data_IF_277431800600
#
_entry.id   IF_277431800600
#
_cell.length_a   1.000
_cell.length_b   1.000
_cell.length_c   1.000
_cell.angle_alpha   90.00
_cell.angle_beta   90.00
_cell.angle_gamma   90.00
#
_symmetry.space_group_name_H-M   'P 1'
#
loop_
_entity.id
_entity.type
_entity.pdbx_description
1 polymer ?
#
# COMPACT_ATOMS: atom_id res chain seq x y z
N UNK A 1 -3.57 -23.35 -9.15
CA UNK A 1 -2.62 -23.94 -9.21
C UNK A 1 -1.77 -25.33 -9.34
N UNK A 2 -1.24 -25.92 -9.88
CA UNK A 2 -0.88 -27.82 -10.23
C UNK A 2 0.33 -27.42 -9.33
N UNK A 3 0.62 -28.24 -7.87
CA UNK A 3 2.05 -27.83 -7.07
C UNK A 3 2.47 -29.42 -7.62
N UNK A 4 2.12 -30.09 -7.89
CA UNK A 4 2.98 -31.25 -8.95
C UNK A 4 3.86 -30.75 -9.69
N UNK A 5 2.66 -30.09 -10.28
CA UNK A 5 3.77 -29.69 -11.38
C UNK A 5 4.65 -28.57 -11.42
N UNK A 6 4.48 -27.98 -10.77
CA UNK A 6 5.09 -26.59 -10.01
C UNK A 6 5.87 -27.61 -9.35
N UNK A 7 6.68 -28.94 -9.04
CA UNK A 7 7.63 -29.62 -8.12
C UNK A 7 8.44 -30.16 -9.25
N UNK A 8 7.36 -30.69 -9.92
CA UNK A 8 8.03 -31.10 -11.41
C UNK A 8 9.50 -30.50 -12.73
N UNK A 9 9.09 -29.05 -12.55
CA UNK A 9 9.81 -28.42 -12.91
C UNK A 9 11.12 -27.99 -12.38
N UNK A 10 10.93 -27.74 -11.13
CA UNK A 10 11.81 -27.61 -9.86
C UNK A 10 13.12 -28.60 -9.62
N UNK A 11 12.11 -30.09 -9.53
CA UNK A 11 13.24 -31.14 -9.74
C UNK A 11 13.98 -31.25 -11.09
N UNK A 12 13.42 -30.54 -11.94
CA UNK A 12 14.20 -31.14 -13.52
C UNK A 12 14.91 -29.97 -13.35
N UNK A 13 15.09 -28.84 -12.73
CA UNK A 13 15.91 -27.47 -12.70
C UNK A 13 17.48 -27.90 -11.61
N UNK A 14 17.17 -28.77 -10.70
CA UNK A 14 17.87 -29.19 -9.82
C UNK A 14 18.67 -30.52 -10.42
N UNK A 15 18.16 -31.25 -10.83
CA UNK A 15 19.17 -31.89 -11.81
C UNK A 15 20.37 -31.58 -12.51
N UNK A 16 21.60 -32.26 -12.08
CA UNK A 16 23.07 -31.71 -12.49
C UNK A 16 22.54 -31.42 -14.18
N UNK A 17 23.42 -30.64 -14.78
CA UNK A 17 22.93 -30.12 -16.24
C UNK A 17 23.53 -31.53 -17.42
N UNK A 18 24.11 -31.95 -17.16
CA UNK A 18 24.72 -33.22 -17.87
C UNK A 18 23.57 -33.93 -17.79
N UNK A 19 23.24 -34.58 -16.87
CA UNK A 19 22.33 -35.70 -16.68
C UNK A 19 20.63 -35.35 -16.74
N UNK A 20 20.35 -34.04 -17.33
CA UNK A 20 18.96 -33.46 -17.54
C UNK A 20 18.40 -34.27 -18.76
N UNK A 21 17.62 -34.56 -19.04
CA UNK A 21 16.81 -35.16 -20.11
C UNK A 21 15.59 -34.07 -20.30
N UNK A 22 16.52 -33.54 -21.73
CA UNK A 22 15.79 -32.38 -22.40
C UNK A 22 14.79 -32.84 -22.50
N UNK A 23 14.49 -33.69 -23.14
CA UNK A 23 13.09 -33.85 -23.74
C UNK A 23 12.13 -34.10 -22.87
N UNK A 24 12.11 -34.62 -21.65
CA UNK A 24 11.15 -33.97 -20.37
C UNK A 24 11.16 -32.81 -20.06
N UNK A 25 12.24 -31.75 -20.34
CA UNK A 25 11.74 -30.76 -20.12
C UNK A 25 11.46 -30.12 -20.85
N UNK A 26 11.33 -30.10 -21.83
CA UNK A 26 10.47 -29.77 -23.51
C UNK A 26 9.21 -30.17 -23.27
N UNK A 27 8.85 -31.04 -23.12
CA UNK A 27 7.25 -31.58 -22.67
C UNK A 27 6.67 -30.92 -21.63
N UNK A 28 7.08 -30.81 -20.38
CA UNK A 28 7.06 -29.55 -19.09
C UNK A 28 7.06 -28.08 -19.68
N UNK A 29 7.85 -27.35 -20.65
CA UNK A 29 7.28 -26.50 -21.38
C UNK A 29 6.16 -26.40 -22.26
N UNK A 30 6.31 -27.00 -23.21
CA UNK A 30 5.03 -27.74 -23.90
C UNK A 30 3.51 -27.49 -23.43
N UNK A 31 3.79 -27.96 -22.22
CA UNK A 31 2.39 -28.18 -20.95
C UNK A 31 2.43 -26.43 -20.41
N UNK A 32 3.29 -25.55 -20.23
CA UNK A 32 2.94 -24.17 -19.76
C UNK A 32 2.80 -23.49 -20.84
N UNK A 33 3.20 -23.58 -22.20
CA UNK A 33 3.00 -22.08 -23.39
C UNK A 33 2.54 -22.84 -24.59
N UNK A 34 2.14 -24.31 -24.91
CA UNK A 34 2.23 -24.72 -26.31
C UNK A 34 3.64 -24.61 -27.12
N UNK A 35 4.72 -24.38 -26.43
CA UNK A 35 5.54 -24.01 -27.68
C UNK A 35 6.08 -24.99 -28.13
N UNK A 36 4.89 -25.80 -29.53
CA UNK A 36 5.79 -26.92 -30.55
C UNK A 36 6.96 -26.72 -30.83
N UNK A 37 7.71 -25.75 -31.26
CA UNK A 37 9.05 -25.48 -32.30
C UNK A 37 10.14 -26.48 -31.46
N UNK A 38 10.30 -25.31 -29.82
CA UNK A 38 11.81 -26.16 -28.75
C UNK A 38 11.21 -27.14 -28.69
N UNK A 39 9.51 -27.66 -28.35
CA UNK A 39 9.42 -29.59 -28.31
C UNK A 39 10.27 -30.34 -29.33
N UNK A 40 9.39 -29.99 -31.00
CA UNK A 40 10.40 -30.30 -32.02
C UNK A 40 11.89 -30.54 -32.24
N UNK A 41 12.53 -28.99 -31.65
CA UNK A 41 14.15 -28.93 -31.62
C UNK A 41 14.90 -29.91 -30.55
N UNK A 42 13.89 -30.10 -29.20
CA UNK A 42 14.47 -31.04 -28.37
C UNK A 42 14.27 -32.65 -28.50
N UNK A 43 13.31 -32.80 -29.43
CA UNK A 43 13.06 -34.50 -29.71
C UNK A 43 13.96 -34.80 -31.15
N UNK A 44 14.83 -33.90 -32.24
CA UNK A 44 16.01 -34.06 -32.91
C UNK A 44 16.87 -33.57 -32.60
N UNK A 45 17.30 -32.45 -31.60
CA UNK A 45 18.47 -31.83 -31.39
C UNK A 45 18.69 -31.32 -29.76
N UNK A 46 18.96 -32.57 -28.27
CA UNK A 46 18.58 -32.31 -27.54
C UNK A 46 19.71 -31.36 -27.19
N UNK A 47 21.27 -31.04 -27.56
CA UNK A 47 22.03 -30.71 -26.73
C UNK A 47 21.47 -29.11 -27.47
N UNK A 48 21.05 -28.63 -28.32
CA UNK A 48 21.09 -27.35 -29.05
C UNK A 48 19.77 -26.82 -28.25
N UNK A 49 18.25 -27.65 -28.08
CA UNK A 49 17.36 -27.16 -27.64
C UNK A 49 17.87 -27.04 -25.61
N UNK A 50 19.05 -27.68 -25.14
CA UNK A 50 18.87 -27.57 -23.86
C UNK A 50 18.92 -25.85 -22.86
N UNK A 51 19.60 -25.22 -23.35
CA UNK A 51 19.95 -24.10 -23.02
C UNK A 51 18.67 -23.12 -22.90
N UNK A 52 17.60 -23.25 -23.96
CA UNK A 52 16.25 -22.21 -24.53
C UNK A 52 15.47 -23.42 -23.44
N UNK A 53 15.68 -24.25 -22.92
CA UNK A 53 14.62 -25.26 -22.39
C UNK A 53 14.53 -24.70 -20.91
N UNK A 54 16.33 -24.54 -20.50
CA UNK A 54 16.48 -24.18 -19.06
C UNK A 54 16.14 -22.96 -18.96
N UNK A 55 16.56 -21.81 -19.38
CA UNK A 55 15.82 -20.29 -19.75
C UNK A 55 14.29 -20.25 -19.30
N UNK A 56 13.58 -21.12 -20.22
CA UNK A 56 11.93 -20.97 -20.26
C UNK A 56 11.81 -21.53 -18.87
N UNK A 57 12.29 -22.87 -18.68
CA UNK A 57 11.69 -23.57 -17.57
C UNK A 57 12.20 -22.45 -16.22
N UNK A 58 13.42 -21.98 -15.61
CA UNK A 58 13.97 -20.83 -14.78
C UNK A 58 12.72 -19.80 -14.68
N UNK A 59 12.21 -19.00 -15.88
CA UNK A 59 11.28 -18.43 -15.93
C UNK A 59 10.11 -18.82 -15.31
N UNK A 60 9.50 -19.42 -16.12
CA UNK A 60 8.46 -20.13 -15.88
C UNK A 60 7.83 -20.26 -14.24
N UNK A 61 9.21 -21.00 -13.37
CA UNK A 61 9.24 -21.86 -12.61
C UNK A 61 8.97 -20.95 -11.41
N UNK A 62 9.60 -19.40 -11.32
CA UNK A 62 9.92 -18.04 -10.77
C UNK A 62 8.17 -17.73 -10.88
N UNK A 63 7.28 -17.15 -11.88
CA UNK A 63 6.30 -17.21 -11.98
C UNK A 63 5.21 -18.17 -11.02
N UNK A 64 5.42 -19.06 -11.28
CA UNK A 64 4.70 -20.27 -10.58
C UNK A 64 4.94 -20.13 -9.22
N UNK A 65 6.24 -19.84 -8.80
CA UNK A 65 6.06 -19.51 -7.24
C UNK A 65 5.72 -18.46 -6.72
N UNK A 66 5.79 -17.53 -7.76
CA UNK A 66 4.93 -16.28 -7.07
C UNK A 66 3.51 -16.68 -7.31
N UNK A 67 2.99 -17.67 -7.62
CA UNK A 67 1.52 -18.42 -7.44
C UNK A 67 0.77 -17.43 -9.00
N UNK A 68 1.45 -17.19 -10.09
CA UNK A 68 0.85 -16.67 -11.39
C UNK A 68 0.89 -18.13 -12.12
N UNK A 69 -0.26 -18.17 -13.27
CA UNK A 69 -0.20 -18.72 -14.35
C UNK A 69 0.26 -18.27 -15.92
N UNK A 70 0.51 -18.27 -16.73
CA UNK A 70 0.54 -17.30 -18.00
C UNK A 70 -0.63 -16.62 -18.46
N UNK A 71 -1.70 -17.32 -18.12
CA UNK A 71 -3.08 -16.32 -18.48
C UNK A 71 -3.07 -15.79 -17.02
N UNK A 72 -2.69 -15.33 -15.93
CA UNK A 72 -3.20 -14.48 -14.69
C UNK A 72 -2.09 -13.58 -14.84
N UNK A 73 -1.10 -13.44 -15.65
CA UNK A 73 0.08 -12.69 -16.01
C UNK A 73 -0.40 -11.48 -17.21
N UNK A 74 -0.64 -12.28 -18.39
CA UNK A 74 -1.72 -12.07 -19.54
C UNK A 74 -2.40 -10.84 -19.31
N UNK A 75 -3.34 -11.39 -18.16
CA UNK A 75 -4.46 -10.51 -17.52
C UNK A 75 -3.66 -9.50 -16.70
N UNK A 76 -3.12 -9.62 -16.38
CA UNK A 76 -2.05 -8.38 -15.42
C UNK A 76 -1.50 -7.71 -16.53
N UNK A 77 -0.95 -7.91 -17.22
CA UNK A 77 -0.18 -6.83 -18.35
C UNK A 77 -1.52 -5.82 -18.92
N UNK A 78 -2.92 -7.11 -19.49
CA UNK A 78 -3.86 -6.01 -20.12
C UNK A 78 -4.62 -5.44 -19.11
N UNK A 79 -4.06 -5.22 -18.05
CA UNK A 79 -4.87 -4.61 -17.09
C UNK A 79 -4.43 -3.42 -16.72
N UNK A 80 -2.96 -3.54 -16.24
CA UNK A 80 -2.41 -2.75 -15.98
C UNK A 80 -1.35 -1.90 -17.07
N UNK A 81 -1.41 -1.99 -17.92
CA UNK A 81 -0.84 -0.99 -19.05
C UNK A 81 -1.71 0.25 -19.43
N UNK A 82 -3.04 -0.61 -19.79
CA UNK A 82 -4.11 0.75 -19.66
C UNK A 82 -4.07 1.78 -18.55
N UNK A 83 -4.41 1.49 -17.25
CA UNK A 83 -4.54 2.06 -16.34
C UNK A 83 -3.24 3.08 -16.05
N UNK A 84 -1.86 2.27 -16.38
CA UNK A 84 -0.34 3.43 -16.13
C UNK A 84 -0.54 4.41 -17.11
N UNK A 85 -1.09 4.09 -18.37
CA UNK A 85 -1.27 5.09 -19.88
C UNK A 85 -2.32 6.07 -19.33
N UNK A 86 -3.57 6.05 -18.62
CA UNK A 86 -4.18 6.65 -18.29
C UNK A 86 -3.55 7.70 -17.34
N UNK A 87 -3.30 7.00 -16.15
CA UNK A 87 -2.46 7.72 -15.46
C UNK A 87 -1.78 9.03 -16.20
N UNK A 88 -0.41 8.30 -16.67
CA UNK A 88 0.39 9.08 -17.06
C UNK A 88 -0.10 10.19 -17.92
N UNK A 89 -1.01 10.27 -18.99
CA UNK A 89 -1.62 11.27 -19.50
C UNK A 89 -2.84 11.58 -19.10
N UNK A 90 -3.39 11.88 -18.17
CA UNK A 90 -4.11 12.91 -17.20
C UNK A 90 -3.21 13.81 -16.34
N UNK A 91 -2.52 13.05 -16.27
CA UNK A 91 -0.92 13.97 -15.12
C UNK A 91 -0.22 15.03 -16.29
N UNK A 92 -0.24 14.08 -17.38
CA UNK A 92 0.64 15.32 -18.25
C UNK A 92 -0.59 16.48 -18.97
N UNK A 93 -1.99 16.21 -18.86
CA UNK A 93 -2.55 17.22 -19.46
C UNK A 93 -2.64 17.84 -18.59
N UNK A 94 -2.87 17.64 -17.28
CA UNK A 94 -2.84 18.52 -15.80
C UNK A 94 -1.35 19.71 -16.12
N UNK A 95 -0.14 19.38 -16.45
CA UNK A 95 0.47 19.63 -16.26
C UNK A 95 0.72 21.07 -17.19
N UNK A 96 0.05 20.49 -18.50
CA UNK A 96 -0.09 21.51 -19.71
C UNK A 96 -0.80 22.71 -19.67
N UNK A 97 -2.02 22.08 -18.88
CA UNK A 97 -3.33 23.05 -18.86
C UNK A 97 -2.51 24.53 -17.61
N UNK A 98 -1.60 24.15 -17.03
CA UNK A 98 -1.20 24.91 -16.02
C UNK A 98 -0.25 26.48 -16.57
N UNK A 99 -1.30 27.57 -15.82
CA UNK A 99 -0.20 28.68 -16.70
C UNK A 99 1.20 29.20 -15.87
N UNK A 100 1.60 29.56 -17.23
CA UNK A 100 3.38 29.92 -17.24
C UNK A 100 3.54 30.81 -16.05
N UNK A 101 4.11 30.29 -15.03
CA UNK A 101 4.62 31.22 -13.56
C UNK A 101 4.89 32.73 -13.95
N UNK A 102 4.02 33.62 -13.37
CA UNK A 102 4.26 34.43 -13.73
C UNK A 102 3.71 35.21 -12.42
N UNK A 103 4.17 35.51 -11.24
CA UNK A 103 4.02 36.43 -10.42
C UNK A 103 3.83 35.51 -9.07
N UNK A 104 3.97 36.07 -7.96
CA UNK A 104 4.92 35.23 -6.62
C UNK A 104 2.62 35.06 -5.01
N UNK A 105 1.76 35.09 -6.67
CA UNK A 105 0.63 34.47 -6.05
C UNK A 105 0.29 32.91 -6.77
N UNK A 106 1.35 32.70 -5.93
CA UNK A 106 0.97 31.01 -6.32
C UNK A 106 -0.05 30.39 -7.01
N UNK A 107 -0.47 29.85 -8.56
CA UNK A 107 -1.74 29.29 -8.74
C UNK A 107 -1.45 27.78 -8.46
N UNK A 108 -2.63 27.08 -7.39
CA UNK A 108 -2.99 25.71 -7.40
C UNK A 108 -3.51 25.40 -8.65
N UNK A 109 -2.77 24.54 -9.65
CA UNK A 109 -2.71 23.16 -9.08
C UNK A 109 -2.19 21.95 -10.22
N UNK A 110 -1.00 21.47 -9.08
CA UNK A 110 -0.46 20.40 -9.90
C UNK A 110 -1.27 19.08 -9.24
N UNK A 111 -2.12 18.86 -9.35
CA UNK A 111 -3.30 18.13 -7.80
C UNK A 111 -2.99 18.40 -6.83
N UNK A 112 -2.70 19.28 -6.33
CA UNK A 112 -2.39 19.59 -4.43
C UNK A 112 -3.43 20.41 -4.09
N UNK A 113 -4.21 19.75 -3.14
CA UNK A 113 -5.15 20.69 -2.34
C UNK A 113 -4.98 22.15 -2.11
N UNK A 114 -6.28 22.79 -2.09
CA UNK A 114 -6.20 24.30 -1.30
C UNK A 114 -5.59 23.98 -0.04
N UNK A 115 -6.39 23.21 0.67
CA UNK A 115 -6.08 23.50 1.97
C UNK A 115 -4.85 22.36 2.49
N UNK A 116 -4.05 21.86 1.38
CA UNK A 116 -2.89 20.90 1.65
C UNK A 116 -1.97 21.51 3.04
N UNK A 117 -1.76 22.57 3.27
CA UNK A 117 -0.72 23.39 4.27
C UNK A 117 -1.23 23.12 5.45
N UNK A 118 -2.65 23.09 5.37
CA UNK A 118 -3.63 22.94 6.64
C UNK A 118 -3.55 21.40 7.16
N UNK A 119 -3.25 20.32 6.22
CA UNK A 119 -3.04 18.96 6.27
C UNK A 119 -2.13 18.01 7.64
N UNK A 120 -2.70 17.11 8.09
CA UNK A 120 -1.90 16.73 9.23
C UNK A 120 -0.37 16.26 7.86
N UNK A 121 0.84 15.77 8.88
CA UNK A 121 1.67 15.72 8.20
C UNK A 121 1.72 14.27 7.25
N UNK A 122 1.08 13.25 8.19
CA UNK A 122 0.89 12.14 7.56
C UNK A 122 -0.31 11.85 6.20
N UNK A 123 -0.82 13.06 6.02
CA UNK A 123 -1.82 13.13 5.07
C UNK A 123 -0.81 13.98 3.75
N UNK A 124 -0.02 14.73 4.06
CA UNK A 124 0.96 15.80 3.35
C UNK A 124 1.56 14.99 2.49
N UNK A 125 2.32 14.13 3.12
CA UNK A 125 3.50 13.13 2.98
C UNK A 125 3.10 12.18 1.54
N UNK A 126 1.67 11.94 1.73
CA UNK A 126 1.25 11.29 0.87
C UNK A 126 1.29 11.98 -0.74
N UNK A 127 1.26 13.33 -1.19
CA UNK A 127 1.50 13.83 -2.30
C UNK A 127 2.84 14.40 -2.60
N UNK A 128 3.90 14.07 -1.33
CA UNK A 128 5.47 13.65 -2.33
C UNK A 128 5.43 12.84 -2.63
N UNK A 129 5.00 11.58 -1.87
CA UNK A 129 5.19 10.25 -2.06
C UNK A 129 4.61 9.79 -3.50
N UNK A 130 3.62 10.68 -3.89
CA UNK A 130 2.98 10.47 -5.00
C UNK A 130 3.76 10.96 -5.99
N UNK A 131 4.25 12.03 -6.00
CA UNK A 131 5.49 12.28 -7.04
C UNK A 131 6.46 11.03 -7.23
N UNK A 132 7.17 10.75 -6.01
CA UNK A 132 8.09 9.89 -6.01
C UNK A 132 7.56 8.41 -7.16
N UNK A 133 6.48 8.19 -6.71
CA UNK A 133 5.85 6.71 -7.08
C UNK A 133 5.38 7.04 -8.87
N UNK A 134 4.97 8.20 -8.99
CA UNK A 134 5.01 8.37 -10.17
C UNK A 134 5.97 8.60 -11.31
N UNK A 135 7.17 9.16 -10.88
CA UNK A 135 8.32 8.69 -11.71
C UNK A 135 8.98 7.47 -11.66
N UNK A 136 8.58 6.82 -10.58
CA UNK A 136 9.05 5.46 -11.09
C UNK A 136 8.39 4.50 -11.66
N UNK A 137 6.60 4.52 -11.58
CA UNK A 137 5.76 3.95 -12.68
C UNK A 137 5.40 4.45 -13.74
N UNK A 138 5.70 5.80 -14.28
CA UNK A 138 6.51 6.29 -15.30
C UNK A 138 8.03 5.78 -15.90
N UNK A 139 9.02 5.24 -15.19
CA UNK A 139 10.05 4.53 -15.61
C UNK A 139 9.71 3.22 -16.33
N UNK A 140 8.95 2.86 -15.09
CA UNK A 140 9.29 1.35 -15.79
C UNK A 140 7.99 1.01 -16.81
N UNK A 141 6.84 1.63 -17.10
CA UNK A 141 6.26 1.98 -18.31
C UNK A 141 6.93 2.17 -19.28
N UNK A 142 7.59 3.11 -19.75
CA UNK A 142 8.47 3.16 -20.64
C UNK A 142 9.73 2.08 -20.74
N UNK A 143 9.91 1.24 -20.14
CA UNK A 143 10.68 0.14 -20.10
C UNK A 143 10.00 -0.66 -20.61
N UNK A 144 8.61 -1.04 -19.70
CA UNK A 144 7.53 -1.64 -20.69
C UNK A 144 7.13 -1.46 -22.38
N UNK A 145 6.58 -0.24 -22.79
CA UNK A 145 6.88 0.01 -23.97
C UNK A 145 8.20 -1.14 -24.87
N UNK A 146 9.35 -0.38 -24.51
CA UNK A 146 10.21 -0.97 -25.33
C UNK A 146 10.18 -2.17 -25.85
N UNK A 147 9.74 -3.14 -24.85
CA UNK A 147 9.40 -4.68 -24.66
C UNK A 147 7.67 -5.08 -25.45
N UNK A 148 7.03 -4.13 -25.80
CA UNK A 148 5.71 -3.76 -26.20
C UNK A 148 5.74 -5.23 -27.45
N UNK A 149 6.23 -5.67 -27.89
CA UNK A 149 6.37 -7.24 -29.43
C UNK A 149 6.65 -8.29 -27.44
N UNK A 150 7.33 -8.27 -26.63
CA UNK A 150 7.24 -9.42 -26.12
C UNK A 150 6.32 -10.35 -25.27
N UNK A 151 6.39 -11.11 -25.31
CA UNK A 151 4.93 -12.20 -24.44
C UNK A 151 4.84 -11.14 -23.31
N UNK A 152 4.09 -11.43 -22.57
CA UNK A 152 3.34 -11.44 -21.56
C UNK A 152 4.51 -11.47 -20.28
N UNK A 153 5.06 -12.80 -20.35
CA UNK A 153 5.85 -13.66 -19.43
C UNK A 153 6.92 -13.40 -19.25
N UNK A 154 7.54 -12.60 -20.53
CA UNK A 154 8.87 -11.93 -20.40
C UNK A 154 9.12 -10.58 -20.06
N UNK A 155 7.83 -9.84 -19.78
CA UNK A 155 7.64 -8.84 -19.20
C UNK A 155 7.23 -8.65 -17.84
N UNK A 156 6.83 -9.96 -16.81
CA UNK A 156 6.49 -10.18 -16.13
C UNK A 156 7.07 -9.47 -14.69
N UNK A 157 8.68 -9.84 -15.06
CA UNK A 157 9.53 -9.19 -13.95
C UNK A 157 9.14 -7.81 -13.51
N UNK A 158 8.95 -6.83 -14.74
CA UNK A 158 8.36 -5.18 -14.69
C UNK A 158 7.01 -5.31 -14.20
N UNK A 159 5.90 -6.02 -14.71
CA UNK A 159 4.63 -5.84 -14.12
C UNK A 159 4.44 -6.10 -12.68
N UNK A 160 5.30 -7.24 -11.91
CA UNK A 160 5.39 -7.81 -10.82
C UNK A 160 5.52 -6.20 -9.78
N UNK A 161 6.57 -5.30 -10.31
CA UNK A 161 6.82 -4.48 -9.75
C UNK A 161 6.24 -3.68 -9.66
N UNK A 162 5.49 -3.25 -11.20
CA UNK A 162 4.73 -2.09 -11.23
C UNK A 162 3.19 -2.05 -10.72
N UNK A 163 2.97 -3.51 -10.53
CA UNK A 163 1.28 -3.58 -9.89
C UNK A 163 1.38 -2.96 -8.72
N UNK A 164 2.14 -3.22 -7.36
CA UNK A 164 2.20 -2.64 -5.79
C UNK A 164 2.53 -1.42 -6.14
N UNK A 165 3.48 -0.77 -6.77
CA UNK A 165 3.48 0.99 -6.86
C UNK A 165 2.49 1.93 -7.40
N UNK A 166 1.25 1.24 -8.29
CA UNK A 166 0.33 1.70 -9.28
C UNK A 166 -0.43 1.18 -7.81
N UNK A 167 -0.98 0.42 -7.40
CA UNK A 167 -1.88 0.31 -5.91
C UNK A 167 -1.51 1.37 -4.95
N UNK A 168 -0.10 1.58 -4.46
CA UNK A 168 0.41 2.26 -3.64
C UNK A 168 0.26 3.90 -3.72
N UNK A 169 -0.19 4.31 -5.14
CA UNK A 169 -0.46 5.79 -5.85
C UNK A 169 -1.55 5.50 -6.05
N UNK A 170 -2.83 4.75 -6.26
CA UNK A 170 -4.37 4.84 -6.76
C UNK A 170 -4.87 4.98 -4.99
N UNK A 171 -4.23 4.09 -4.00
CA UNK A 171 -4.81 4.26 -2.68
C UNK A 171 -4.56 5.20 -1.91
N UNK A 172 -2.83 5.87 -2.28
CA UNK A 172 -2.22 7.37 -1.62
C UNK A 172 -3.59 8.46 -1.87
N UNK A 173 -3.54 8.77 -3.58
CA UNK A 173 -4.07 9.86 -3.56
C UNK A 173 -5.83 9.64 -3.91
N UNK A 174 -6.65 8.99 -3.62
CA UNK A 174 -8.18 8.72 -2.70
C UNK A 174 -7.60 8.90 -1.50
N UNK A 175 -6.97 8.47 -1.15
CA UNK A 175 -6.71 8.77 0.69
C UNK A 175 -6.86 9.97 0.78
N UNK A 176 -5.98 10.86 0.37
CA UNK A 176 -5.48 12.39 0.45
C UNK A 176 -6.79 13.37 -0.79
N UNK A 177 -7.07 12.61 -1.36
CA UNK A 177 -8.30 13.91 -1.87
C UNK A 177 -9.73 13.81 -1.11
N UNK A 178 -9.76 12.48 -0.08
CA UNK A 178 -10.88 11.98 0.44
C UNK A 178 -10.37 12.45 1.83
N UNK A 179 -9.42 12.86 2.27
CA UNK A 179 -9.30 12.96 3.86
C UNK A 179 -10.05 14.44 4.15
N UNK A 180 -11.08 14.15 5.24
CA UNK A 180 -11.69 14.98 5.88
C UNK A 180 -11.38 14.95 7.97
N UNK A 181 -11.21 16.37 7.97
CA UNK A 181 -11.19 16.15 9.28
C UNK A 181 -11.95 15.43 10.99
N UNK A 182 -13.17 15.43 10.17
CA UNK A 182 -13.54 14.74 10.78
C UNK A 182 -14.03 13.01 10.32
N UNK A 183 -13.87 12.47 9.51
CA UNK A 183 -13.44 10.90 9.55
C UNK A 183 -12.28 10.52 10.26
N UNK A 184 -11.14 11.09 11.18
CA UNK A 184 -10.17 10.95 11.94
C UNK A 184 -11.07 10.73 12.98
N UNK A 185 -12.30 11.62 13.74
CA UNK A 185 -12.56 11.62 14.77
C UNK A 185 -13.48 9.46 14.89
N UNK A 186 -14.33 9.27 13.68
CA UNK A 186 -15.40 8.28 13.48
C UNK A 186 -14.37 6.71 13.47
N UNK A 187 -13.04 6.62 12.67
CA UNK A 187 -12.14 5.76 12.53
C UNK A 187 -11.83 5.42 13.86
N UNK A 188 -11.41 6.67 14.48
CA UNK A 188 -10.77 6.57 16.11
C UNK A 188 -11.66 6.11 17.15
N UNK A 189 -13.01 6.46 16.70
CA UNK A 189 -13.98 5.76 17.92
C UNK A 189 -14.42 4.05 17.47
N UNK A 190 -14.59 3.71 15.83
CA UNK A 190 -14.83 2.59 15.72
C UNK A 190 -13.83 1.92 15.92
N UNK A 191 -12.37 2.10 16.10
CA UNK A 191 -11.44 1.12 16.21
C UNK A 191 -10.73 1.18 17.79
N UNK A 192 -11.67 1.89 18.83
CA UNK A 192 -11.52 2.09 20.09
C UNK A 192 -12.96 0.86 20.46
N UNK A 193 -14.18 1.00 19.70
CA UNK A 193 -15.06 0.34 20.39
C UNK A 193 -15.09 -1.51 20.11
N UNK A 194 -14.32 -1.43 18.86
CA UNK A 194 -14.00 -3.08 18.67
C UNK A 194 -13.76 -4.12 19.67
N UNK A 195 -14.97 -5.05 19.68
CA UNK A 195 -14.50 -5.80 20.79
C UNK A 195 -13.14 -6.62 20.96
N UNK A 196 -12.61 -6.80 22.21
CA UNK A 196 -11.20 -7.59 22.23
C UNK A 196 -11.09 -8.69 22.31
N UNK A 197 -10.19 -8.58 20.28
CA UNK A 197 -9.77 -9.71 19.93
C UNK A 197 -8.36 -10.00 20.66
N UNK A 198 -7.84 -10.88 20.94
CA UNK A 198 -6.79 -11.27 21.04
C UNK A 198 -5.65 -11.18 19.59
N UNK A 199 -4.56 -10.10 20.18
CA UNK A 199 -3.75 -9.55 18.98
C UNK A 199 -3.93 -7.90 18.63
N UNK A 200 -5.22 -7.49 18.96
CA UNK A 200 -5.15 -6.24 18.66
C UNK A 200 -4.77 -4.96 19.36
N UNK A 201 -4.66 -5.20 20.73
CA UNK A 201 -4.46 -4.17 21.69
C UNK A 201 -3.24 -3.37 21.40
N UNK A 202 -2.54 -3.70 20.72
CA UNK A 202 -1.00 -2.62 20.67
C UNK A 202 -2.01 -1.09 19.52
N UNK A 203 -3.12 -1.66 18.42
CA UNK A 203 -3.43 -1.14 17.34
C UNK A 203 -4.70 -0.25 18.13
N UNK A 204 -4.81 -0.22 18.89
CA UNK A 204 -5.82 -0.36 19.90
C UNK A 204 -5.93 0.46 20.81
N UNK A 205 -4.83 0.70 21.82
CA UNK A 205 -3.78 1.45 22.26
C UNK A 205 -2.92 3.05 21.48
N UNK A 206 -2.69 2.50 20.19
CA UNK A 206 -2.01 3.75 19.33
C UNK A 206 -3.16 4.82 18.68
N UNK A 207 -4.29 3.52 18.59
CA UNK A 207 -6.13 4.31 18.18
C UNK A 207 -6.28 6.00 19.15
N UNK A 208 -6.11 4.92 20.78
CA UNK A 208 -6.62 5.72 21.70
C UNK A 208 -5.91 7.14 22.22
N UNK A 209 -4.32 6.62 22.02
CA UNK A 209 -3.10 8.19 21.75
C UNK A 209 -3.29 8.95 20.91
N UNK A 210 -4.04 8.26 19.52
CA UNK A 210 -4.50 9.58 18.34
C UNK A 210 -5.44 10.52 18.86
N UNK A 211 -6.61 9.68 19.25
CA UNK A 211 -7.86 10.15 19.54
C UNK A 211 -7.66 11.17 20.67
N UNK A 212 -6.56 11.19 21.77
CA UNK A 212 -6.57 11.71 22.76
C UNK A 212 -6.05 12.91 22.57
N UNK A 213 -4.75 12.97 21.71
CA UNK A 213 -4.12 13.99 20.62
C UNK A 213 -4.75 15.27 19.97
N UNK A 214 -6.15 14.66 19.27
CA UNK A 214 -6.98 15.02 18.71
C UNK A 214 -7.80 15.76 19.01
N UNK A 215 -8.27 14.95 20.38
CA UNK A 215 -9.80 15.68 21.33
C UNK A 215 -8.82 16.78 22.24
N UNK A 216 -7.78 16.71 22.69
CA UNK A 216 -7.44 17.78 23.53
C UNK A 216 -6.99 19.02 22.52
N UNK A 217 -6.63 18.97 21.25
CA UNK A 217 -6.62 19.99 20.81
C UNK A 217 -7.88 20.96 20.15
N UNK A 218 -9.21 20.23 20.32
CA UNK A 218 -10.17 20.79 19.88
C UNK A 218 -10.66 21.02 21.44
N UNK A 219 -10.46 21.08 22.65
CA UNK A 219 -11.01 21.08 23.81
C UNK A 219 -9.78 22.36 23.74
N UNK A 220 -9.36 22.70 23.54
CA UNK A 220 -7.92 23.89 24.11
C UNK A 220 -8.74 25.00 22.88
N UNK A 221 -9.79 24.53 21.71
CA UNK A 221 -10.24 25.47 20.62
C UNK A 221 -11.21 25.95 20.90
N UNK A 222 -12.06 25.30 21.91
CA UNK A 222 -13.43 25.42 22.78
C UNK A 222 -13.35 26.29 23.70
N UNK A 223 -12.27 25.92 24.58
CA UNK A 223 -11.80 27.30 25.31
C UNK A 223 -11.57 28.04 25.34
N UNK A 224 -11.01 28.35 24.16
CA UNK A 224 -10.37 29.85 23.64
C UNK A 224 -11.77 30.60 22.95
N UNK A 225 -12.53 29.83 22.57
CA UNK A 225 -13.66 30.24 21.98
C UNK A 225 -14.53 31.41 22.43
N UNK A 226 -15.04 32.97 22.06
CA UNK A 226 -15.83 33.63 22.38
C UNK A 226 -17.33 33.18 23.88
N UNK A 227 -17.79 32.00 23.14
CA UNK A 227 -18.86 31.29 23.44
C UNK A 227 -18.56 30.11 23.71
N UNK A 228 -18.56 29.76 25.31
CA UNK A 228 -17.98 28.67 25.63
C UNK A 228 -18.94 27.44 25.90
N UNK A 229 -19.64 25.89 25.30
CA UNK A 229 -20.63 25.47 25.40
C UNK A 229 -20.00 24.51 26.18
N UNK A 230 -20.28 24.88 27.44
CA UNK A 230 -19.64 24.22 29.26
C UNK A 230 -20.23 22.89 28.57
N UNK A 231 -21.20 22.29 28.15
CA UNK A 231 -21.74 21.04 27.85
C UNK A 231 -20.94 20.07 26.38
N UNK A 232 -20.47 20.23 25.42
CA UNK A 232 -19.64 19.99 24.57
C UNK A 232 -17.99 20.02 25.04
N UNK A 233 -17.76 21.08 25.96
CA UNK A 233 -16.47 20.74 27.07
C UNK A 233 -15.83 19.67 27.40
N UNK A 234 -17.34 19.65 28.48
CA UNK A 234 -17.44 18.50 29.75
C UNK A 234 -17.49 16.67 28.77
N UNK A 235 -18.05 16.94 27.27
CA UNK A 235 -18.34 16.15 26.92
C UNK A 235 -16.81 15.21 26.15
N UNK A 236 -16.24 16.41 25.81
CA UNK A 236 -15.09 16.35 25.09
C UNK A 236 -13.79 15.81 26.47
N UNK A 237 -13.49 16.57 27.61
CA UNK A 237 -12.73 15.80 28.75
C UNK A 237 -13.10 14.20 29.19
N UNK A 238 -15.04 14.01 29.44
CA UNK A 238 -14.92 13.09 29.48
C UNK A 238 -14.38 11.76 28.44
N UNK A 239 -14.49 12.04 27.31
CA UNK A 239 -14.10 11.33 25.70
C UNK A 239 -12.48 10.72 26.24
N UNK A 240 -12.00 12.00 26.57
CA UNK A 240 -10.54 11.96 27.11
C UNK A 240 -10.08 10.98 28.44
N UNK A 241 -11.05 11.26 29.13
CA UNK A 241 -10.52 10.34 30.81
C UNK A 241 -10.99 9.02 30.03
N UNK A 242 -12.13 8.72 29.67
CA UNK A 242 -12.34 7.13 28.93
C UNK A 242 -10.92 6.45 28.81
N UNK A 243 -11.02 7.25 27.41
CA UNK A 243 -9.48 6.44 26.46
C UNK A 243 -8.18 6.46 27.26
N UNK A 244 -8.23 7.67 28.15
CA UNK A 244 -6.87 7.52 29.31
C UNK A 244 -6.89 6.27 30.28
N UNK A 245 -7.95 5.86 30.48
CA UNK A 245 -8.08 5.10 31.55
C UNK A 245 -8.06 3.56 30.91
N UNK A 246 -8.07 3.45 29.87
CA UNK A 246 -8.23 2.33 28.89
C UNK A 246 -6.61 2.12 28.64
N UNK A 247 -5.90 3.31 28.16
CA UNK A 247 -4.12 3.54 28.25
C UNK A 247 -4.05 2.90 29.53
N UNK A 248 -4.23 3.41 30.84
CA UNK A 248 -3.83 2.65 31.65
C UNK A 248 -4.13 1.35 32.43
N UNK A 249 -5.21 0.42 31.72
CA UNK A 249 -5.58 -0.73 32.18
C UNK A 249 -4.62 -1.24 31.54
N UNK A 250 -4.28 -0.74 30.22
CA UNK A 250 -3.05 -1.42 29.18
C UNK A 250 -2.03 -1.22 29.77
N UNK A 251 -1.25 -0.80 31.14
CA UNK A 251 -0.01 -0.89 31.04
C UNK A 251 0.37 0.42 30.69
N UNK A 252 -0.54 1.21 29.74
CA UNK A 252 0.21 2.46 28.61
C UNK A 252 0.39 3.45 29.77
N UNK A 253 1.59 4.35 29.43
CA UNK A 253 1.41 5.84 29.86
C UNK A 253 1.85 7.02 28.77
N UNK A 254 1.53 8.27 29.23
CA UNK A 254 2.08 9.36 28.68
C UNK A 254 3.14 9.97 29.27
N UNK A 255 3.81 11.19 28.13
CA UNK A 255 4.92 11.76 28.83
C UNK A 255 4.32 12.66 30.37
N UNK A 256 5.49 13.11 30.99
CA UNK A 256 4.69 13.53 31.62
C UNK A 256 4.49 15.23 31.38
N UNK A 257 4.80 15.64 30.56
CA UNK A 257 4.54 17.72 30.21
C UNK A 257 3.24 17.75 29.33
N UNK A 258 2.91 15.83 28.68
CA UNK A 258 1.46 16.15 27.92
C UNK A 258 0.41 15.51 29.10
N UNK A 259 0.61 14.94 30.10
CA UNK A 259 -0.02 14.53 31.31
C UNK A 259 -0.45 15.89 31.98
N UNK A 260 0.27 16.54 32.31
CA UNK A 260 0.14 17.74 32.82
C UNK A 260 -0.09 19.29 32.18
N UNK A 261 -0.23 18.54 30.58
CA UNK A 261 -1.36 19.58 29.55
C UNK A 261 -2.53 19.12 30.13
N UNK A 262 -2.95 17.96 29.92
CA UNK A 262 -4.31 17.18 29.91
C UNK A 262 -4.87 18.00 31.09
N UNK A 263 -4.04 17.83 32.40
CA UNK A 263 -4.65 18.26 33.64
C UNK A 263 -4.93 19.35 33.60
N UNK A 264 -4.33 20.40 32.78
CA UNK A 264 -4.40 21.92 33.13
C UNK A 264 -5.77 22.32 32.15
N UNK A 265 -6.19 21.49 31.68
CA UNK A 265 -7.17 21.29 30.51
C UNK A 265 -8.89 20.84 31.40
N UNK A 266 -8.26 20.37 32.83
CA UNK A 266 -9.49 19.79 33.81
C UNK A 266 -10.02 18.46 32.83
N UNK A 267 -9.11 17.63 32.99
CA UNK A 267 -9.30 16.03 32.41
C UNK A 267 -8.76 15.68 33.68
N UNK A 268 -9.29 14.94 34.63
CA UNK A 268 -8.89 14.45 35.80
C UNK A 268 -8.90 12.60 35.23
N UNK A 269 -7.64 11.91 35.38
CA UNK A 269 -7.81 10.38 35.62
C UNK A 269 -8.45 10.25 36.27
N UNK A 270 -9.88 10.21 37.11
CA UNK A 270 -10.24 9.36 38.72
C UNK A 270 -9.63 7.63 38.56
N UNK A 271 -8.69 7.35 39.24
CA UNK A 271 -8.27 5.97 39.31
C UNK A 271 -10.15 5.16 39.81
N UNK A 272 -10.27 4.55 38.39
CA UNK A 272 -11.30 3.45 38.71
C UNK A 272 -10.82 3.09 40.67
N UNK A 273 -12.02 3.36 41.51
CA UNK A 273 -11.95 2.78 42.89
C UNK A 273 -12.35 1.57 42.92
N UNK A 274 -12.13 0.19 42.21
CA UNK A 274 -12.61 -0.75 43.14
C UNK A 274 -11.86 -1.10 44.20
N UNK A 275 -12.33 -0.67 45.46
CA UNK A 275 -11.34 -1.66 46.35
C UNK A 275 -11.83 -0.56 47.85
N UNK A 276 -13.45 -0.67 48.50
CA UNK A 276 -13.79 -0.61 49.62
C UNK A 276 -14.60 -1.61 49.76
N UNK A 277 -14.07 -2.46 50.50
CA UNK A 277 -15.02 -3.58 51.36
C UNK A 277 -16.49 -4.23 51.26
#
# INVERSE_FOLDING_TARGET
MDKAFTQDIADWLETPREERDVRKGAELLLRINGNRHIYQLAMIRPETAHNHVEADLKKFLQIRLDGHTMESVRQMDSELIPKVQNIITTRQDESEDAPEETDDTAPAHRGKRSDHNELPEEIRAIYERGGELFEKIKQIFTELQQMENAPACDRYEKLKVLKPLVKEYTDGWERYDNYNSDMLQEEAVEAVDEAPEPGNEVKRVSAARKFISTHVAKLETLLQAETIDEAEVENERRQIAERMAFIAETGGSFKPDFAQRIHALGVDIEPTTEGEQ
#
